data_IF_031133286044
#
_entry.id   IF_031133286044
#
_cell.length_a   1.000
_cell.length_b   1.000
_cell.length_c   1.000
_cell.angle_alpha   90.00
_cell.angle_beta   90.00
_cell.angle_gamma   90.00
#
_symmetry.space_group_name_H-M   'P 1'
#
loop_
_entity.id
_entity.type
_entity.pdbx_description
1 polymer ?
#
# COMPACT_ATOMS: atom_id res chain seq x y z
N UNK A 1 -18.59 -8.60 3.13
CA UNK A 1 -18.51 -7.25 3.87
C UNK A 1 -17.14 -6.43 3.85
N UNK A 2 -16.82 -5.56 3.71
CA UNK A 2 -15.75 -5.27 3.46
C UNK A 2 -15.64 -4.66 4.98
N UNK A 3 -14.56 -5.43 5.58
CA UNK A 3 -14.24 -5.35 6.76
C UNK A 3 -13.32 -5.02 7.89
N UNK A 4 -12.28 -4.84 6.32
CA UNK A 4 -11.21 -4.09 6.87
C UNK A 4 -11.21 -3.13 5.82
N UNK A 5 -9.99 -1.68 6.14
CA UNK A 5 -10.19 -0.52 5.17
C UNK A 5 -8.55 -0.20 5.81
N UNK A 6 -8.00 0.32 4.66
CA UNK A 6 -6.66 1.26 4.21
C UNK A 6 -6.96 2.66 3.91
N UNK A 7 -5.59 3.23 4.55
CA UNK A 7 -5.75 4.41 4.30
C UNK A 7 -3.91 4.87 4.56
N UNK A 8 -3.62 5.78 3.59
CA UNK A 8 -2.34 6.82 3.41
C UNK A 8 -2.39 7.90 3.78
N UNK A 9 -2.12 8.77 3.76
CA UNK A 9 -2.12 10.41 4.51
C UNK A 9 -0.74 10.79 3.64
N UNK A 10 -0.23 12.24 3.67
CA UNK A 10 0.57 12.48 3.62
C UNK A 10 2.14 11.74 4.35
N UNK A 11 2.08 10.77 4.30
CA UNK A 11 2.65 9.83 4.59
C UNK A 11 3.63 8.46 3.47
N UNK A 12 4.30 8.03 4.25
CA UNK A 12 5.57 7.00 3.21
C UNK A 12 4.66 5.42 3.74
N UNK A 13 3.74 5.42 4.49
CA UNK A 13 3.57 4.45 5.47
C UNK A 13 1.66 3.94 4.90
N UNK A 14 1.22 2.96 5.51
CA UNK A 14 -0.08 2.58 5.21
C UNK A 14 -0.53 2.48 6.15
N UNK A 15 -1.73 2.17 6.91
CA UNK A 15 -2.54 1.59 7.82
C UNK A 15 -3.41 0.89 7.01
N UNK A 16 -3.45 -0.03 8.14
CA UNK A 16 -4.47 -1.28 7.89
C UNK A 16 -5.95 -1.18 8.97
N UNK A 17 -7.06 -1.09 9.01
CA UNK A 17 -8.25 -0.47 10.12
C UNK A 17 -9.15 -1.89 9.87
N UNK A 18 -9.42 -2.34 11.09
CA UNK A 18 -10.69 -3.16 11.63
C UNK A 18 -12.11 -2.30 11.12
N UNK A 19 -13.24 -2.06 10.15
CA UNK A 19 -14.22 -1.74 10.51
C UNK A 19 -15.30 -1.60 11.55
N UNK A 20 -15.34 -3.03 12.20
CA UNK A 20 -15.88 -3.07 13.34
C UNK A 20 -15.75 -3.28 14.29
N UNK A 21 -14.00 -3.20 14.96
CA UNK A 21 -13.79 -2.25 16.01
C UNK A 21 -13.08 -0.91 16.13
N UNK A 22 -13.04 -0.44 14.62
CA UNK A 22 -12.56 0.67 14.30
C UNK A 22 -11.15 0.50 14.70
N UNK A 23 -10.12 -0.08 15.31
CA UNK A 23 -8.82 -0.41 15.62
C UNK A 23 -7.88 -0.76 14.35
N UNK A 24 -7.14 0.02 14.35
CA UNK A 24 -5.60 0.06 13.54
C UNK A 24 -5.23 -1.02 13.82
N UNK A 25 -5.35 -2.37 12.87
CA UNK A 25 -4.76 -3.47 13.23
C UNK A 25 -3.65 -3.47 12.63
N UNK A 26 -2.68 -2.92 12.14
CA UNK A 26 -1.35 -2.96 11.37
C UNK A 26 -0.78 -1.48 10.67
N UNK A 27 0.73 -1.32 10.84
CA UNK A 27 1.34 -0.01 9.68
C UNK A 27 2.12 -1.21 9.40
N UNK A 28 1.70 -0.92 7.73
CA UNK A 28 3.04 -0.90 6.85
C UNK A 28 4.09 0.06 6.51
N UNK A 29 5.21 0.15 7.02
CA UNK A 29 6.48 1.31 7.41
C UNK A 29 6.93 1.63 5.91
N UNK A 30 7.41 2.12 5.53
CA UNK A 30 8.38 2.90 4.59
C UNK A 30 8.09 1.85 3.59
N UNK A 31 6.89 2.16 2.64
CA UNK A 31 7.05 1.34 1.63
C UNK A 31 6.76 1.98 0.48
N UNK A 32 7.16 3.34 0.36
CA UNK A 32 8.06 4.43 -0.70
C UNK A 32 9.04 5.44 0.10
N UNK A 33 9.57 6.37 -1.00
CA UNK A 33 10.28 6.81 -0.30
C UNK A 33 9.65 8.66 -0.37
N UNK A 34 8.65 8.68 -0.71
CA UNK A 34 8.41 9.77 -1.01
C UNK A 34 6.04 9.66 -0.81
N UNK A 35 5.58 10.70 -0.21
CA UNK A 35 4.31 10.31 -0.23
C UNK A 35 3.36 10.10 -0.61
N UNK A 36 3.00 8.75 -0.70
CA UNK A 36 1.84 7.60 -1.09
C UNK A 36 0.16 8.22 -1.26
N UNK A 37 -0.17 8.78 -3.21
CA UNK A 37 -1.03 9.81 -3.28
C UNK A 37 -2.20 8.71 -3.55
N UNK A 38 -1.99 7.47 -3.84
CA UNK A 38 -2.92 6.48 -4.98
C UNK A 38 -2.90 5.10 -3.84
N UNK A 39 -4.17 4.69 -3.17
CA UNK A 39 -4.36 3.54 -2.88
C UNK A 39 -5.46 2.29 -3.26
N UNK A 40 -4.70 1.72 -3.35
CA UNK A 40 -6.06 0.57 -3.83
C UNK A 40 -6.21 -0.82 -4.18
N UNK A 41 -6.93 -1.64 -3.43
CA UNK A 41 -7.13 -3.40 -4.03
C UNK A 41 -7.37 -3.28 -4.98
N UNK A 42 -7.09 -4.63 -5.03
CA UNK A 42 -7.63 -5.57 -6.18
C UNK A 42 -8.53 -6.67 -6.16
N UNK A 43 -9.80 -6.11 -6.92
CA UNK A 43 -10.87 -6.12 -7.11
C UNK A 43 -11.11 -7.40 -7.58
N UNK A 44 -9.74 -8.70 -8.10
CA UNK A 44 -9.77 -10.11 -8.33
C UNK A 44 -9.22 -10.65 -7.22
N UNK A 45 -8.08 -9.84 -6.78
CA UNK A 45 -7.03 -10.73 -5.52
C UNK A 45 -7.18 -9.92 -4.31
N UNK A 46 -8.26 -9.88 -3.43
CA UNK A 46 -8.21 -9.15 -2.40
C UNK A 46 -7.20 -8.81 -1.05
N UNK A 47 -5.84 -10.44 -1.51
CA UNK A 47 -4.89 -10.11 -0.67
C UNK A 47 -3.77 -8.86 -1.17
N UNK A 48 -4.35 -8.21 -2.93
CA UNK A 48 -3.39 -7.39 -3.48
C UNK A 48 -3.66 -5.90 -3.79
N UNK A 49 -2.84 -5.19 -3.00
CA UNK A 49 -2.96 -3.78 -3.09
C UNK A 49 -1.85 -3.02 -4.29
N UNK A 50 -2.26 -1.68 -4.53
CA UNK A 50 -1.34 -1.07 -5.02
C UNK A 50 -1.61 0.13 -4.87
N UNK A 51 -0.13 0.82 -4.43
CA UNK A 51 0.41 2.32 -4.37
C UNK A 51 1.22 2.77 -4.94
N UNK A 52 0.77 4.45 -5.41
CA UNK A 52 1.46 5.11 -6.11
C UNK A 52 1.60 6.40 -5.03
N UNK A 53 3.17 7.30 -5.55
CA UNK A 53 4.10 7.96 -5.04
C UNK A 53 4.21 9.02 -5.22
N UNK A 54 5.09 10.13 -5.26
CA UNK A 54 5.72 11.01 -5.60
C UNK A 54 7.29 10.77 -5.72
N UNK A 55 7.63 9.51 -5.40
CA UNK A 55 9.16 8.80 -5.44
C UNK A 55 9.40 8.44 -6.97
N UNK A 56 8.16 8.48 -7.54
CA UNK A 56 8.18 8.16 -9.21
C UNK A 56 8.17 6.75 -9.07
N UNK A 57 7.76 6.45 -8.63
CA UNK A 57 6.89 4.95 -8.36
C UNK A 57 5.58 4.18 -8.42
N UNK A 58 5.04 3.07 -8.80
CA UNK A 58 4.19 2.63 -8.38
C UNK A 58 4.29 0.85 -7.81
N UNK A 59 4.13 0.67 -6.72
CA UNK A 59 4.13 -0.72 -6.21
C UNK A 59 3.24 -1.57 -5.96
N UNK A 60 3.39 -2.85 -6.07
CA UNK A 60 1.86 -3.78 -5.62
C UNK A 60 2.70 -4.55 -4.40
N UNK A 61 1.63 -4.75 -3.45
CA UNK A 61 2.08 -5.47 -2.35
C UNK A 61 0.79 -6.66 -2.35
N UNK A 62 1.75 -7.51 -1.44
CA UNK A 62 0.65 -8.73 -0.79
C UNK A 62 0.51 -9.14 0.38
N UNK A 63 -0.53 -8.71 1.02
CA UNK A 63 -0.84 -8.60 2.38
C UNK A 63 -0.43 -10.17 3.18
N UNK A 64 -0.27 -11.27 2.03
CA UNK A 64 0.24 -12.76 2.60
C UNK A 64 1.58 -12.64 2.91
N UNK A 65 2.31 -11.60 2.40
CA UNK A 65 3.86 -11.74 2.70
C UNK A 65 4.11 -11.03 4.26
N UNK A 66 4.53 -12.15 4.91
CA UNK A 66 5.63 -11.67 5.86
C UNK A 66 6.22 -10.60 6.51
N UNK A 67 6.95 -10.48 5.01
CA UNK A 67 7.91 -8.78 5.11
C UNK A 67 7.55 -7.91 4.19
N UNK A 68 6.32 -8.04 4.21
CA UNK A 68 5.49 -6.10 3.81
C UNK A 68 6.06 -5.45 4.08
N UNK A 69 7.33 -5.01 5.20
CA UNK A 69 7.88 -3.94 5.16
C UNK A 69 9.36 -3.36 5.10
N UNK A 70 9.82 -4.11 4.10
CA UNK A 70 10.96 -3.99 3.84
C UNK A 70 11.46 -3.61 2.26
N UNK A 71 10.23 -2.74 2.21
CA UNK A 71 10.56 -1.99 -0.15
C UNK A 71 10.56 -3.29 -0.69
N UNK A 72 10.18 -4.41 -0.32
CA UNK A 72 9.96 -5.20 -1.28
C UNK A 72 8.95 -5.39 -2.23
N UNK A 73 8.24 -4.59 -3.16
CA UNK A 73 7.47 -4.61 -3.72
C UNK A 73 7.03 -6.16 -4.40
N UNK A 74 5.84 -6.87 -4.54
CA UNK A 74 5.94 -8.23 -5.64
C UNK A 74 5.97 -7.15 -6.88
N UNK A 75 5.95 -6.22 -7.52
CA UNK A 75 6.11 -5.21 -8.62
C UNK A 75 6.22 -3.99 -8.30
N UNK A 76 7.38 -3.40 -9.27
CA UNK A 76 7.48 -1.84 -9.07
C UNK A 76 7.59 -1.52 -10.13
N UNK A 77 7.04 -0.75 -10.54
CA UNK A 77 7.42 0.14 -12.04
C UNK A 77 7.91 1.58 -11.59
N UNK A 78 8.44 1.87 -12.27
CA UNK A 78 8.75 3.77 -12.50
C UNK A 78 7.88 4.35 -13.00
N UNK A 79 7.63 5.50 -12.59
CA UNK A 79 6.68 5.82 -13.43
C UNK A 79 7.42 7.78 -13.99
N UNK A 80 8.58 7.21 -14.31
CA UNK A 80 8.98 8.47 -14.85
C UNK A 80 9.00 8.23 -16.15
N UNK A 81 8.50 9.51 -16.77
CA UNK A 81 8.20 9.49 -18.08
C UNK A 81 8.85 9.10 -19.31
N UNK A 82 8.78 8.60 -19.67
CA UNK A 82 8.93 8.21 -21.44
C UNK A 82 9.67 9.68 -22.27
N UNK A 83 11.23 10.12 -21.33
CA UNK A 83 11.53 10.75 -22.40
C UNK A 83 12.32 10.31 -23.74
#
# INVERSE_FOLDING_TARGET
TDDYFMTSGFCIDVGLYDVVTGRRIKTFRNLHQNFINILRFSHRTPQLFATASFDHTCKVWDLRDPNLNADKPVACCSTDTLN
#
